data_IF_372702547871
#
_entry.id   IF_372702547871
#
_cell.length_a   1.000
_cell.length_b   1.000
_cell.length_c   1.000
_cell.angle_alpha   90.00
_cell.angle_beta   90.00
_cell.angle_gamma   90.00
#
_symmetry.space_group_name_H-M   'P 1'
#
loop_
_entity.id
_entity.type
_entity.pdbx_description
1 polymer ?
#
# COMPACT_ATOMS: atom_id res chain seq x y z
N UNK A 1 -14.95 -2.74 -11.69
CA UNK A 1 -15.40 -1.50 -11.03
C UNK A 1 -14.62 -0.16 -12.00
N UNK A 2 -15.55 0.82 -12.11
CA UNK A 2 -14.99 2.10 -12.97
C UNK A 2 -14.80 3.00 -11.69
N UNK A 3 -13.74 4.06 -12.47
CA UNK A 3 -12.95 4.94 -11.67
C UNK A 3 -14.51 6.26 -11.07
N UNK A 4 -15.63 6.07 -11.91
CA UNK A 4 -16.80 6.89 -11.51
C UNK A 4 -17.40 6.24 -10.21
N UNK A 5 -17.21 5.15 -10.04
CA UNK A 5 -17.73 4.25 -8.63
C UNK A 5 -17.17 4.69 -7.81
N UNK A 6 -16.28 5.43 -7.82
CA UNK A 6 -15.29 5.68 -6.29
C UNK A 6 -15.87 6.46 -5.53
N UNK A 7 -15.95 6.48 -4.45
CA UNK A 7 -16.09 7.95 -3.56
C UNK A 7 -15.46 8.88 -3.55
N UNK A 8 -15.40 10.16 -3.50
CA UNK A 8 -14.80 10.92 -3.86
C UNK A 8 -14.24 11.68 -2.28
N UNK A 9 -15.58 11.37 -1.64
CA UNK A 9 -14.99 11.77 -0.02
C UNK A 9 -14.97 10.46 0.57
N UNK A 10 -13.64 9.97 0.85
CA UNK A 10 -13.68 8.85 1.73
C UNK A 10 -13.02 9.12 3.42
N UNK A 11 -13.27 7.95 4.27
CA UNK A 11 -12.44 8.30 5.56
C UNK A 11 -11.03 7.54 5.18
N UNK A 12 -10.41 8.29 6.18
CA UNK A 12 -8.70 8.31 6.27
C UNK A 12 -8.45 7.22 7.47
N UNK A 13 -7.57 6.25 7.28
CA UNK A 13 -6.93 5.35 8.14
C UNK A 13 -4.89 5.71 8.06
N UNK A 14 -4.70 6.54 8.79
CA UNK A 14 -3.46 6.78 9.03
C UNK A 14 -2.85 5.38 9.73
N UNK A 15 -1.78 5.39 9.25
CA UNK A 15 -1.37 3.73 9.56
C UNK A 15 0.43 3.70 9.62
N UNK A 16 0.98 3.95 10.77
CA UNK A 16 2.61 4.47 10.74
C UNK A 16 3.55 3.40 10.21
N UNK A 17 2.75 2.01 10.16
CA UNK A 17 4.02 1.00 10.25
C UNK A 17 3.36 0.13 8.75
N UNK A 18 2.64 0.61 7.68
CA UNK A 18 2.16 0.03 7.04
C UNK A 18 1.53 0.75 5.86
N UNK A 19 2.03 -0.16 4.27
CA UNK A 19 1.33 0.67 2.86
C UNK A 19 1.03 -0.46 2.69
N UNK A 20 -0.57 0.15 1.99
CA UNK A 20 -0.99 -0.76 1.03
C UNK A 20 -1.00 -0.19 -0.50
N UNK A 21 -0.67 -1.38 -1.61
CA UNK A 21 -0.97 -1.34 -2.90
C UNK A 21 -1.96 -1.89 -3.62
N UNK A 22 -2.69 -0.98 -4.26
CA UNK A 22 -3.55 -1.66 -5.30
C UNK A 22 -3.56 -3.18 -6.00
N UNK A 23 -4.62 -3.97 -5.74
CA UNK A 23 -4.70 -5.78 -5.75
C UNK A 23 -4.34 -6.58 -4.53
N UNK A 24 -3.50 -5.88 -3.76
CA UNK A 24 -2.81 -6.04 -2.15
C UNK A 24 -4.19 -6.46 -1.25
N UNK A 25 -4.31 -7.49 0.05
CA UNK A 25 -4.91 -7.80 0.66
C UNK A 25 -4.02 -7.60 1.71
N UNK A 26 -4.76 -6.70 3.00
CA UNK A 26 -4.04 -6.46 3.95
C UNK A 26 -5.25 -7.23 5.17
N UNK A 27 -5.08 -7.75 6.33
CA UNK A 27 -5.97 -8.40 7.49
C UNK A 27 -5.37 -7.18 8.39
N UNK A 28 -6.35 -7.00 8.96
CA UNK A 28 -6.69 -5.59 9.89
C UNK A 28 -7.08 -5.90 11.21
N UNK A 29 -6.72 -5.37 12.37
CA UNK A 29 -7.38 -5.92 13.90
C UNK A 29 -7.82 -4.32 14.44
N UNK A 30 -8.98 -4.37 14.18
CA UNK A 30 -9.94 -2.45 14.89
C UNK A 30 -10.10 -2.55 15.99
N UNK A 31 -9.31 -1.63 17.05
CA UNK A 31 -9.43 -1.70 18.62
C UNK A 31 -9.82 -0.34 18.86
N UNK A 32 -9.49 0.70 18.19
CA UNK A 32 -9.31 1.92 18.60
C UNK A 32 -10.46 2.34 18.33
N UNK A 33 -11.70 3.10 18.95
CA UNK A 33 -12.79 3.69 18.93
C UNK A 33 -12.98 4.62 17.67
N UNK A 34 -12.21 5.46 17.34
CA UNK A 34 -12.21 6.30 16.49
C UNK A 34 -12.42 5.27 15.09
N UNK A 35 -11.25 3.92 14.81
CA UNK A 35 -11.37 3.32 13.55
C UNK A 35 -12.43 2.32 13.79
N UNK A 36 -13.12 2.10 14.86
CA UNK A 36 -14.19 1.47 15.21
C UNK A 36 -15.60 2.25 14.61
N UNK A 37 -15.35 3.26 14.81
CA UNK A 37 -16.24 4.17 14.23
C UNK A 37 -16.32 4.35 12.76
N UNK A 38 -15.57 4.32 12.29
CA UNK A 38 -14.85 4.70 10.60
C UNK A 38 -15.18 3.43 9.96
N UNK A 39 -15.24 2.30 10.28
CA UNK A 39 -15.26 1.11 9.56
C UNK A 39 -16.59 0.30 9.84
N UNK A 40 -17.44 1.07 11.14
CA UNK A 40 -18.91 0.77 11.04
C UNK A 40 -19.75 1.93 10.00
N UNK A 41 -19.49 3.31 9.96
CA UNK A 41 -19.77 4.18 9.12
C UNK A 41 -19.64 3.75 7.68
N UNK A 42 -18.30 2.99 7.56
CA UNK A 42 -18.35 2.52 6.21
C UNK A 42 -18.62 1.14 5.61
N UNK A 43 -19.10 0.45 6.68
CA UNK A 43 -20.10 -1.41 6.26
C UNK A 43 -21.19 -0.45 5.88
N UNK A 44 -21.78 0.47 6.04
CA UNK A 44 -23.04 1.10 6.29
C UNK A 44 -23.38 2.28 4.40
N UNK A 45 -21.82 2.41 3.94
CA UNK A 45 -21.78 3.23 2.79
C UNK A 45 -21.23 2.06 1.56
N UNK A 46 -19.80 2.63 1.12
CA UNK A 46 -18.93 1.95 -0.30
C UNK A 46 -18.66 0.71 0.18
N UNK A 47 -18.30 0.43 1.87
CA UNK A 47 -17.88 -0.65 2.48
C UNK A 47 -15.67 0.23 2.03
N UNK A 48 -15.74 1.30 2.05
CA UNK A 48 -14.22 1.35 1.43
C UNK A 48 -13.41 2.53 2.74
N UNK A 49 -12.60 2.61 2.67
CA UNK A 49 -11.47 3.03 3.22
C UNK A 49 -9.72 3.00 2.89
N UNK A 50 -9.76 4.31 3.13
CA UNK A 50 -8.36 5.06 2.51
C UNK A 50 -7.28 4.77 3.23
N UNK A 51 -6.06 4.05 2.59
CA UNK A 51 -5.30 3.40 3.69
C UNK A 51 -4.41 5.06 3.33
N UNK A 52 -3.47 5.22 4.61
CA UNK A 52 -2.11 6.26 4.03
C UNK A 52 -1.63 6.79 5.51
N UNK A 53 -0.18 6.59 4.78
CA UNK A 53 1.02 6.66 5.51
C UNK A 53 1.04 8.38 6.17
N UNK A 54 1.19 8.71 7.89
CA UNK A 54 1.34 9.61 8.23
C UNK A 54 2.72 10.13 8.45
N UNK A 55 3.66 10.90 7.83
CA UNK A 55 4.21 11.85 8.16
C UNK A 55 4.78 12.15 9.56
N UNK A 56 6.27 11.88 9.57
CA UNK A 56 6.59 12.34 10.92
C UNK A 56 6.60 13.94 11.85
N UNK A 57 5.74 14.53 11.24
CA UNK A 57 6.13 15.93 11.32
C UNK A 57 4.74 16.02 11.72
N UNK A 58 3.84 17.23 12.33
CA UNK A 58 2.49 17.02 12.52
C UNK A 58 1.96 17.01 14.14
N UNK A 59 1.62 16.68 15.24
CA UNK A 59 1.17 16.27 15.91
C UNK A 59 1.30 14.81 16.49
N UNK A 60 1.42 14.69 17.68
CA UNK A 60 1.26 13.13 18.07
C UNK A 60 -0.27 12.50 17.68
N UNK A 61 -1.16 13.96 17.91
CA UNK A 61 -2.97 13.44 18.11
C UNK A 61 -3.37 13.58 16.18
N UNK A 62 -2.61 14.46 15.76
CA UNK A 62 -3.00 14.63 13.89
C UNK A 62 -1.66 14.85 13.03
N UNK A 63 -1.03 13.78 12.76
CA UNK A 63 0.35 13.90 12.18
C UNK A 63 -0.08 14.21 10.54
N UNK A 64 0.95 14.99 10.47
CA UNK A 64 0.93 14.86 9.24
C UNK A 64 -0.19 13.45 8.21
N UNK A 65 -0.19 13.80 6.72
CA UNK A 65 -0.42 12.86 5.81
C UNK A 65 0.40 13.06 4.85
N UNK A 66 1.15 12.07 4.12
CA UNK A 66 1.44 11.92 2.82
C UNK A 66 0.34 12.39 1.73
N UNK A 67 0.50 13.10 0.38
CA UNK A 67 -0.67 12.47 -0.41
C UNK A 67 -1.25 12.07 -0.97
N UNK A 68 -0.43 10.89 -1.17
CA UNK A 68 -0.84 9.56 -1.93
C UNK A 68 -0.95 8.44 -0.98
N UNK A 69 -2.05 7.86 -0.92
CA UNK A 69 -2.91 6.62 -0.20
C UNK A 69 -3.22 5.53 -1.36
N UNK A 70 -3.78 4.34 -0.69
CA UNK A 70 -4.67 3.73 -1.35
C UNK A 70 -5.76 3.32 -1.26
N UNK A 71 -6.96 3.39 -1.83
CA UNK A 71 -7.87 3.15 -1.09
C UNK A 71 -8.28 1.53 -1.38
N UNK A 72 -8.83 1.15 -0.20
CA UNK A 72 -9.19 -0.18 -0.34
C UNK A 72 -11.00 -0.59 0.27
N UNK A 73 -11.28 -1.82 -0.14
CA UNK A 73 -12.56 -1.95 0.16
C UNK A 73 -12.57 -3.55 0.87
N UNK A 74 -13.38 -2.94 1.90
CA UNK A 74 -13.66 -4.21 2.89
C UNK A 74 -14.59 -5.23 2.69
N UNK A 75 -13.79 -6.52 2.32
CA UNK A 75 -13.92 -7.56 1.64
C UNK A 75 -14.71 -8.88 2.90
N UNK A 76 -13.66 -8.57 3.94
CA UNK A 76 -14.90 -9.47 5.24
C UNK A 76 -14.75 -8.54 6.33
N UNK A 77 -15.83 -9.06 7.45
CA UNK A 77 -16.04 -8.01 8.76
C UNK A 77 -16.61 -9.21 8.90
N UNK A 78 -15.61 -9.29 10.44
CA UNK A 78 -15.73 -10.18 11.95
C UNK A 78 -15.94 -9.24 13.54
N UNK A 79 -17.11 -8.98 13.93
CA UNK A 79 -17.08 -8.44 15.26
C UNK A 79 -16.43 -9.83 16.05
N UNK A 80 -15.28 -9.82 17.12
CA UNK A 80 -15.29 -10.29 18.41
C UNK A 80 -15.89 -9.92 19.09
N UNK A 81 -15.55 -11.14 20.53
CA UNK A 81 -16.51 -11.15 21.60
C UNK A 81 -15.83 -9.84 22.55
N UNK A 82 -15.13 -9.14 22.31
CA UNK A 82 -14.15 -8.41 22.86
C UNK A 82 -14.04 -6.93 22.36
N UNK A 83 -15.46 -6.83 21.26
CA UNK A 83 -15.48 -5.28 20.62
C UNK A 83 -14.34 -5.58 19.97
N UNK A 84 -13.84 -5.73 19.44
CA UNK A 84 -12.86 -5.85 18.64
C UNK A 84 -13.20 -6.01 16.76
N UNK A 85 -12.77 -5.34 15.79
CA UNK A 85 -13.39 -5.82 14.97
C UNK A 85 -12.32 -6.02 13.51
N UNK A 86 -12.15 -7.62 12.97
CA UNK A 86 -11.45 -8.27 12.07
C UNK A 86 -11.85 -8.21 10.70
N UNK A 87 -11.33 -6.94 10.13
CA UNK A 87 -11.90 -6.86 8.57
C UNK A 87 -10.51 -7.23 8.07
N UNK A 88 -10.92 -7.52 6.47
CA UNK A 88 -10.06 -7.65 5.17
C UNK A 88 -10.07 -6.49 4.03
N UNK A 89 -8.81 -5.69 4.07
CA UNK A 89 -9.07 -4.80 3.33
C UNK A 89 -7.71 -5.39 1.81
N UNK A 90 -8.96 -5.17 0.93
CA UNK A 90 -8.10 -5.09 -0.87
C UNK A 90 -8.01 -3.72 -1.37
N UNK A 91 -7.07 -3.85 -1.70
CA UNK A 91 -6.72 -2.54 -2.44
C UNK A 91 -6.89 -2.14 -3.55
N UNK A 92 -7.53 -0.94 -4.18
CA UNK A 92 -8.06 -0.94 -5.44
C UNK A 92 -7.57 0.19 -6.39
N UNK A 93 -7.47 1.21 -5.59
CA UNK A 93 -6.62 2.53 -6.49
C UNK A 93 -6.06 3.24 -5.71
N UNK A 94 -4.61 4.12 -6.58
CA UNK A 94 -4.43 5.04 -5.64
C UNK A 94 -5.14 6.19 -5.50
N UNK A 95 -4.93 6.68 -4.59
CA UNK A 95 -5.83 8.15 -4.44
C UNK A 95 -4.57 9.18 -4.19
N UNK A 96 -5.18 10.15 -4.53
CA UNK A 96 -4.45 11.95 -4.03
C UNK A 96 -5.12 12.77 -2.95
N UNK A 97 -4.80 12.93 -1.53
CA UNK A 97 -5.83 13.53 -1.37
C UNK A 97 -5.51 15.46 -1.68
N UNK A 98 -7.08 15.75 -1.97
CA UNK A 98 -7.10 17.51 -2.25
C UNK A 98 -7.35 18.19 -1.47
N UNK A 99 -8.11 17.79 -0.06
CA UNK A 99 -8.33 18.70 1.16
C UNK A 99 -9.14 17.61 2.08
N UNK A 100 -8.36 17.98 3.44
CA UNK A 100 -9.21 17.10 4.66
C UNK A 100 -10.59 18.17 4.79
N UNK A 101 -11.35 17.42 5.45
CA UNK A 101 -12.79 17.90 6.03
C UNK A 101 -12.76 17.85 7.27
N UNK A 102 -13.37 19.25 8.06
CA UNK A 102 -13.59 19.13 9.23
C UNK A 102 -15.46 18.84 9.36
N UNK A 103 -15.06 17.42 10.38
CA UNK A 103 -16.09 16.82 10.53
C UNK A 103 -16.40 16.66 12.22
N UNK A 104 -17.41 16.14 12.49
CA UNK A 104 -17.53 15.50 13.52
C UNK A 104 -16.88 14.26 14.38
N UNK A 105 -16.57 13.48 13.30
CA UNK A 105 -16.70 12.08 13.28
C UNK A 105 -14.77 12.51 13.90
N UNK A 106 -14.89 10.54 14.98
CA UNK A 106 -13.56 10.95 15.67
C UNK A 106 -12.35 10.43 14.65
N UNK A 107 -12.85 10.33 13.10
CA UNK A 107 -11.89 9.63 12.13
C UNK A 107 -11.46 10.98 11.52
N UNK A 108 -10.86 11.05 10.46
CA UNK A 108 -10.19 12.01 9.20
C UNK A 108 -11.08 11.66 8.11
N UNK A 109 -12.07 12.43 7.67
CA UNK A 109 -12.55 12.18 6.59
C UNK A 109 -11.70 13.44 5.29
N UNK A 110 -11.28 12.89 3.94
CA UNK A 110 -10.69 13.89 2.74
C UNK A 110 -11.13 13.63 1.20
N UNK A 111 -11.46 14.75 0.77
CA UNK A 111 -11.86 14.93 -0.49
C UNK A 111 -10.64 14.40 -1.50
N UNK A 112 -11.00 13.63 -2.38
CA UNK A 112 -9.84 12.48 -3.19
C UNK A 112 -9.75 12.84 -4.65
N UNK A 113 -8.76 12.61 -5.41
CA UNK A 113 -8.42 12.44 -6.79
C UNK A 113 -7.76 11.16 -6.89
N UNK A 114 -8.54 10.48 -8.26
CA UNK A 114 -8.09 9.29 -8.70
C UNK A 114 -7.30 9.43 -10.13
N UNK A 115 -7.90 10.26 -10.41
CA UNK A 115 -7.08 10.77 -11.98
C UNK A 115 -5.75 10.40 -12.55
N UNK A 116 -4.78 10.61 -11.80
CA UNK A 116 -3.70 10.50 -11.91
C UNK A 116 -3.09 8.64 -11.79
N UNK A 117 -3.93 8.16 -10.98
CA UNK A 117 -4.16 6.45 -10.76
C UNK A 117 -5.17 5.84 -11.60
N UNK A 118 -5.59 6.00 -12.97
CA UNK A 118 -6.84 5.71 -13.26
C UNK A 118 -6.51 4.12 -14.15
N UNK A 119 -4.98 3.66 -14.61
CA UNK A 119 -4.56 2.80 -14.70
C UNK A 119 -4.29 1.59 -13.85
N UNK A 120 -4.60 1.88 -12.14
CA UNK A 120 -4.82 1.10 -11.11
C UNK A 120 -6.34 -0.21 -11.58
N UNK A 121 -7.18 0.98 -12.18
CA UNK A 121 -8.58 0.00 -12.46
C UNK A 121 -9.00 -0.36 -13.42
N UNK A 122 -7.87 0.13 -14.87
CA UNK A 122 -7.74 -0.21 -15.92
C UNK A 122 -7.20 -1.53 -17.07
N UNK A 123 -5.77 -1.56 -16.11
CA UNK A 123 -4.88 -2.56 -16.28
C UNK A 123 -5.61 -4.26 -15.58
N UNK A 124 -5.92 -4.83 -17.15
CA UNK A 124 -5.52 -6.27 -17.35
C UNK A 124 -4.73 -5.96 -18.62
N UNK A 125 -3.53 -5.57 -18.30
CA UNK A 125 -2.65 -4.92 -18.73
C UNK A 125 -1.87 -6.61 -19.34
N UNK A 126 -1.60 -7.26 -21.09
CA UNK A 126 -1.69 -7.90 -21.68
C UNK A 126 -0.23 -7.46 -22.18
N UNK A 127 0.73 -6.66 -21.52
CA UNK A 127 1.92 -6.26 -22.11
C UNK A 127 3.30 -6.10 -21.16
N UNK A 128 3.41 -6.96 -20.02
CA UNK A 128 4.71 -6.77 -19.99
C UNK A 128 5.02 -8.66 -19.74
N UNK A 129 6.32 -8.64 -20.55
CA UNK A 129 7.11 -9.56 -20.20
C UNK A 129 7.55 -9.89 -19.00
N UNK A 130 7.34 -11.17 -18.61
CA UNK A 130 8.11 -11.88 -17.06
C UNK A 130 9.53 -11.99 -17.30
N UNK A 131 10.17 -11.82 -18.79
CA UNK A 131 11.78 -11.89 -18.68
C UNK A 131 12.27 -10.34 -18.11
N UNK A 132 11.43 -9.44 -18.11
CA UNK A 132 11.71 -8.09 -17.27
C UNK A 132 11.48 -8.27 -16.00
N UNK A 133 11.33 -8.87 -15.41
CA UNK A 133 11.53 -9.23 -13.78
C UNK A 133 12.32 -10.23 -13.79
N UNK A 134 12.78 -10.87 -14.36
CA UNK A 134 14.07 -11.98 -13.87
C UNK A 134 14.55 -11.41 -12.90
N UNK A 135 15.43 -10.45 -13.15
CA UNK A 135 16.09 -10.06 -12.53
C UNK A 135 16.21 -9.45 -11.11
N UNK A 136 15.01 -9.04 -10.94
CA UNK A 136 13.99 -8.19 -9.69
C UNK A 136 13.67 -9.48 -8.75
N UNK A 137 13.30 -10.48 -9.29
CA UNK A 137 13.34 -11.33 -9.06
C UNK A 137 14.24 -12.19 -7.90
N UNK A 138 15.39 -12.27 -9.01
CA UNK A 138 17.24 -12.27 -8.34
C UNK A 138 17.69 -11.97 -7.01
N UNK A 139 17.22 -10.54 -7.71
CA UNK A 139 18.10 -9.63 -6.17
C UNK A 139 17.20 -9.23 -4.86
N UNK A 140 15.83 -9.76 -5.96
CA UNK A 140 14.54 -10.18 -4.20
C UNK A 140 14.95 -11.28 -3.50
N UNK A 141 15.22 -12.09 -4.12
CA UNK A 141 15.65 -13.40 -3.69
C UNK A 141 16.88 -13.23 -2.82
N UNK A 142 18.07 -12.64 -3.14
CA UNK A 142 19.14 -12.65 -2.34
C UNK A 142 18.83 -11.72 -1.18
N UNK A 143 18.03 -10.39 -1.43
CA UNK A 143 17.89 -9.42 -0.42
C UNK A 143 17.02 -10.21 0.58
N UNK A 144 15.91 -10.53 0.48
CA UNK A 144 15.37 -11.95 1.06
C UNK A 144 16.13 -12.55 2.31
N UNK A 145 16.80 -13.26 1.46
CA UNK A 145 17.84 -14.22 2.23
C UNK A 145 18.25 -13.78 3.41
N UNK A 146 19.52 -12.21 2.69
CA UNK A 146 20.48 -11.71 3.53
C UNK A 146 19.50 -11.26 4.84
N UNK A 147 18.21 -10.28 5.00
CA UNK A 147 17.45 -9.90 5.80
C UNK A 147 16.83 -11.36 6.72
N UNK A 148 17.56 -12.71 6.14
CA UNK A 148 16.80 -13.63 7.10
C UNK A 148 15.73 -13.99 6.96
N UNK A 149 14.72 -14.22 5.85
CA UNK A 149 13.67 -14.61 5.23
C UNK A 149 13.71 -15.36 4.34
N UNK A 150 13.01 -16.72 4.89
CA UNK A 150 13.02 -17.23 3.59
C UNK A 150 11.70 -17.42 2.85
N UNK A 151 10.95 -16.92 1.37
CA UNK A 151 10.28 -15.95 0.38
C UNK A 151 9.94 -17.53 -0.53
N UNK A 152 9.07 -17.72 -0.72
CA UNK A 152 8.84 -18.73 -1.60
C UNK A 152 8.03 -17.73 -2.91
N UNK A 153 9.06 -17.32 -3.91
CA UNK A 153 8.60 -16.25 -4.82
C UNK A 153 7.84 -16.93 -5.94
N UNK A 154 7.77 -18.32 -6.27
CA UNK A 154 7.21 -19.15 -7.42
C UNK A 154 4.99 -18.86 -7.68
N UNK A 155 4.52 -18.13 -6.41
CA UNK A 155 3.37 -17.82 -6.60
C UNK A 155 3.10 -16.38 -6.93
N UNK A 156 4.25 -15.77 -7.23
CA UNK A 156 4.33 -14.42 -7.95
C UNK A 156 4.63 -14.84 -9.60
N UNK A 157 5.34 -15.78 -9.68
CA UNK A 157 5.21 -15.57 -11.23
C UNK A 157 3.75 -16.48 -12.32
N UNK A 158 3.15 -16.54 -11.16
CA UNK A 158 1.70 -16.39 -12.36
C UNK A 158 0.54 -15.51 -12.31
N UNK A 159 1.49 -14.27 -11.61
CA UNK A 159 0.84 -13.18 -11.43
C UNK A 159 1.09 -12.27 -12.66
N UNK A 160 0.33 -11.33 -13.16
CA UNK A 160 0.84 -10.25 -14.12
C UNK A 160 1.65 -9.17 -12.93
N UNK A 161 2.90 -8.38 -13.80
CA UNK A 161 3.64 -7.60 -13.87
C UNK A 161 3.04 -6.81 -12.95
N UNK A 162 2.09 -6.06 -12.57
CA UNK A 162 1.73 -4.92 -12.05
C UNK A 162 1.45 -5.78 -10.53
N UNK A 163 0.58 -6.90 -10.42
CA UNK A 163 0.38 -7.48 -9.47
C UNK A 163 1.26 -7.91 -8.85
N UNK A 164 2.55 -8.44 -9.14
CA UNK A 164 3.76 -8.50 -8.85
C UNK A 164 4.44 -8.02 -7.97
N UNK A 165 4.82 -6.42 -8.90
CA UNK A 165 5.74 -5.49 -8.56
C UNK A 165 4.43 -4.81 -7.27
N UNK A 166 3.30 -4.73 -7.11
CA UNK A 166 2.91 -4.63 -5.88
C UNK A 166 2.81 -5.38 -4.61
N UNK A 167 2.93 -6.52 -5.14
CA UNK A 167 3.17 -7.78 -3.90
C UNK A 167 4.61 -7.96 -3.08
N UNK A 168 5.47 -7.37 -3.78
CA UNK A 168 7.06 -7.19 -3.84
C UNK A 168 6.93 -5.81 -3.04
N UNK A 169 6.81 -4.62 -3.43
CA UNK A 169 6.54 -3.44 -2.70
C UNK A 169 6.47 -3.72 -1.59
N UNK A 170 4.36 -3.86 -1.27
CA UNK A 170 4.10 -4.11 -0.04
C UNK A 170 4.92 -5.21 1.09
N UNK A 171 5.55 -6.49 0.46
CA UNK A 171 6.15 -7.67 1.20
C UNK A 171 7.52 -7.11 1.61
N UNK A 172 8.20 -6.75 0.90
CA UNK A 172 9.78 -6.28 0.62
C UNK A 172 9.88 -5.86 2.28
N UNK A 173 11.04 -6.02 2.90
CA UNK A 173 11.11 -5.44 4.41
C UNK A 173 12.03 -3.77 3.97
N UNK A 174 11.42 -3.43 3.28
CA UNK A 174 11.90 -1.74 2.80
C UNK A 174 11.59 -0.73 3.73
N UNK A 175 12.09 0.41 3.97
CA UNK A 175 11.96 1.03 4.38
C UNK A 175 10.09 1.66 4.38
N UNK A 176 9.84 2.53 4.92
CA UNK A 176 8.26 3.19 4.78
C UNK A 176 8.61 4.49 3.77
N UNK A 177 9.31 5.20 4.08
CA UNK A 177 9.68 6.31 3.28
C UNK A 177 9.87 5.41 1.51
N UNK A 178 10.77 4.28 1.64
CA UNK A 178 11.09 3.51 0.32
C UNK A 178 9.79 3.08 -0.54
N UNK A 179 8.87 2.61 0.45
CA UNK A 179 7.63 2.12 0.27
C UNK A 179 6.82 2.71 -0.67
N UNK A 180 6.76 4.34 0.21
CA UNK A 180 6.09 5.61 -0.19
C UNK A 180 6.51 6.02 -1.45
N UNK A 181 7.98 6.25 -1.67
CA UNK A 181 8.51 6.35 -3.32
C UNK A 181 7.61 5.68 -4.34
N UNK A 182 7.58 4.05 -3.86
CA UNK A 182 7.10 2.91 -4.91
C UNK A 182 5.95 3.52 -4.75
N UNK A 183 4.72 3.66 -3.95
CA UNK A 183 3.61 3.50 -4.41
C UNK A 183 3.35 4.95 -4.60
N UNK A 184 3.74 6.26 -4.64
CA UNK A 184 3.86 7.30 -5.81
C UNK A 184 4.14 7.24 -7.04
N UNK A 185 5.16 6.45 -7.75
CA UNK A 185 5.55 6.24 -8.85
C UNK A 185 4.14 6.44 -9.72
N UNK A 186 3.85 6.89 -10.88
CA UNK A 186 3.38 7.20 -11.34
C UNK A 186 2.87 6.10 -12.07
N UNK A 187 3.66 5.35 -13.10
CA UNK A 187 3.26 3.97 -13.41
C UNK A 187 4.15 2.70 -13.45
N UNK A 188 4.13 1.54 -13.96
CA UNK A 188 4.35 0.50 -13.40
C UNK A 188 5.92 0.38 -13.95
N UNK A 189 6.11 0.84 -15.08
CA UNK A 189 7.72 0.79 -15.52
C UNK A 189 8.50 1.92 -14.75
N UNK A 190 7.91 3.17 -14.01
CA UNK A 190 8.70 3.83 -13.09
C UNK A 190 9.31 3.50 -11.77
N UNK A 191 7.76 2.42 -11.22
CA UNK A 191 8.07 1.93 -10.22
C UNK A 191 8.97 0.76 -10.14
N UNK A 192 9.20 0.04 -10.93
CA UNK A 192 10.36 -0.98 -11.57
C UNK A 192 11.76 -0.52 -11.47
N UNK A 193 11.75 0.74 -12.51
CA UNK A 193 12.83 1.49 -12.22
C UNK A 193 13.66 1.55 -10.61
N UNK A 194 12.57 2.53 -9.84
CA UNK A 194 12.70 2.65 -8.67
C UNK A 194 13.06 1.46 -7.96
N UNK A 195 12.14 0.34 -7.49
CA UNK A 195 12.20 -0.64 -7.13
C UNK A 195 13.96 -1.39 -7.01
N UNK A 196 14.42 -1.32 -8.43
CA UNK A 196 15.72 -1.87 -8.77
C UNK A 196 16.63 -1.25 -8.15
N UNK A 197 16.63 0.44 -8.36
CA UNK A 197 17.34 1.14 -7.96
C UNK A 197 17.76 0.80 -5.79
N UNK A 198 16.41 0.83 -5.58
CA UNK A 198 16.34 0.35 -4.03
C UNK A 198 17.09 -0.96 -3.76
N UNK A 199 16.88 -1.81 -4.43
CA UNK A 199 17.62 -2.96 -4.56
C UNK A 199 18.89 -3.19 -4.47
N UNK A 200 19.47 -2.28 -5.54
CA UNK A 200 20.97 -2.05 -5.70
C UNK A 200 21.35 -1.23 -4.70
N UNK A 201 21.50 -0.37 -3.87
CA UNK A 201 21.81 0.29 -2.80
C UNK A 201 21.94 -0.74 -1.97
N UNK A 202 20.67 -1.77 -1.40
CA UNK A 202 20.76 -2.42 -0.30
C UNK A 202 21.77 -3.70 -0.84
N UNK A 203 22.17 -4.29 -1.93
CA UNK A 203 22.85 -5.12 -2.55
C UNK A 203 24.62 -4.65 -2.39
N UNK A 204 24.78 -3.01 -2.43
CA UNK A 204 25.67 -2.39 -2.76
C UNK A 204 26.39 -1.93 -1.23
N UNK A 205 25.63 -1.99 -0.41
CA UNK A 205 26.16 -1.03 1.19
C UNK A 205 26.71 -2.20 1.70
N UNK A 206 26.68 -3.38 1.54
CA UNK A 206 26.98 -4.22 2.01
C UNK A 206 28.83 -4.91 1.54
N UNK A 207 29.01 -4.40 0.03
CA UNK A 207 30.20 -4.74 -0.24
C UNK A 207 31.04 -3.75 0.14
N UNK A 208 30.90 -2.43 0.48
CA UNK A 208 31.41 -1.73 1.24
C UNK A 208 31.80 -1.97 2.57
N UNK A 209 30.72 -2.49 3.45
CA UNK A 209 31.39 -2.70 4.60
C UNK A 209 32.01 -4.56 4.79
N UNK A 210 32.01 -5.47 4.00
CA UNK A 210 32.60 -6.65 3.93
C UNK A 210 34.68 -6.23 3.48
N UNK A 211 34.45 -5.38 2.89
CA UNK A 211 35.78 -5.09 2.65
C UNK A 211 36.78 -4.20 3.88
N UNK A 212 36.23 -3.82 4.68
CA UNK A 212 36.59 -3.08 5.94
C UNK A 212 37.12 -4.13 6.87
N UNK A 213 36.86 -5.44 7.05
CA UNK A 213 37.34 -6.33 7.87
C UNK A 213 38.18 -7.13 7.66
#
# INVERSE_FOLDING_TARGET
MKLEELPKTIPIFPLSNFIMFPGTTVPLNIFEPRYLQMVNDSMKKHRMIGMIQPKKTGSLKKPDLYEIGCIGKITSFNETEDGRILIILNGICRYKIKSELVTDKMYRECDVLYDHFSKDIMQKSNEVNFSDLSLIMENMRTFFKKQGYIVNLKDLEKKDLSQTLNDLSMASPFSLEEKQILLESLDINVRKEKMEQILNNYIKDEFENTTLQ
#
